data_IF_944617652940
#
_entry.id   IF_944617652940
#
_cell.length_a   1.000
_cell.length_b   1.000
_cell.length_c   1.000
_cell.angle_alpha   90.00
_cell.angle_beta   90.00
_cell.angle_gamma   90.00
#
_symmetry.space_group_name_H-M   'P 1'
#
loop_
_entity.id
_entity.type
_entity.pdbx_description
1 polymer ?
#
# COMPACT_ATOMS: atom_id res chain seq x y z
N UNK A 1 11.01 6.70 -35.24
CA UNK A 1 11.03 7.51 -33.83
C UNK A 1 10.83 6.25 -32.73
N UNK A 2 11.93 6.08 -32.29
CA UNK A 2 12.03 5.23 -31.28
C UNK A 2 10.97 5.46 -29.55
N UNK A 3 9.90 5.12 -29.63
CA UNK A 3 9.18 5.53 -28.35
C UNK A 3 9.83 4.84 -27.19
N UNK A 4 10.64 5.76 -26.63
CA UNK A 4 11.24 5.08 -25.07
C UNK A 4 9.87 5.28 -24.44
N UNK A 5 9.77 4.47 -23.98
CA UNK A 5 8.65 3.85 -22.66
C UNK A 5 9.40 3.96 -21.37
N UNK A 6 8.78 4.92 -20.68
CA UNK A 6 9.72 5.48 -19.47
C UNK A 6 9.62 3.87 -18.78
N UNK A 7 10.80 3.60 -18.43
CA UNK A 7 11.16 2.62 -17.37
C UNK A 7 11.03 2.98 -16.01
N UNK A 8 9.68 2.53 -15.57
CA UNK A 8 9.20 2.28 -14.34
C UNK A 8 10.59 2.01 -13.55
N UNK A 9 11.13 2.41 -12.82
CA UNK A 9 12.05 1.86 -12.16
C UNK A 9 11.38 1.12 -10.84
N UNK A 10 11.05 0.20 -11.26
CA UNK A 10 10.45 -1.13 -9.88
C UNK A 10 11.14 -0.86 -8.99
N UNK A 11 11.36 0.06 -7.68
CA UNK A 11 11.85 0.25 -6.54
C UNK A 11 12.01 -1.08 -6.07
N UNK A 12 13.31 -1.94 -6.16
CA UNK A 12 12.99 -3.36 -5.40
C UNK A 12 12.58 -3.04 -4.02
N UNK A 13 11.50 -4.14 -4.13
CA UNK A 13 10.78 -4.51 -2.59
C UNK A 13 12.06 -4.53 -1.61
N UNK A 14 11.55 -3.03 -0.80
CA UNK A 14 12.60 -2.98 0.31
C UNK A 14 11.71 -3.93 0.70
N UNK A 15 12.51 -4.72 1.78
CA UNK A 15 12.11 -5.46 2.65
C UNK A 15 12.12 -4.04 3.86
N UNK A 16 11.17 -4.24 4.05
CA UNK A 16 11.30 -3.30 5.36
C UNK A 16 11.09 -4.43 6.48
N UNK A 17 12.38 -4.92 7.19
CA UNK A 17 12.13 -5.79 8.06
C UNK A 17 10.86 -4.98 9.20
N UNK A 18 10.19 -6.38 9.19
CA UNK A 18 8.54 -6.69 10.14
C UNK A 18 9.56 -6.81 11.00
N UNK A 19 9.87 -5.42 11.55
CA UNK A 19 10.16 -5.55 13.07
C UNK A 19 9.18 -6.36 14.13
N UNK A 20 9.46 -7.48 13.96
CA UNK A 20 8.12 -9.01 14.34
C UNK A 20 8.11 -8.32 16.09
N UNK A 21 8.05 -7.43 16.69
CA UNK A 21 7.88 -7.00 17.75
C UNK A 21 6.49 -8.04 18.29
N UNK A 22 6.63 -9.15 18.27
CA UNK A 22 4.90 -10.16 18.72
C UNK A 22 5.34 -9.99 20.63
N UNK A 23 4.33 -10.03 21.02
CA UNK A 23 3.84 -10.26 22.60
C UNK A 23 5.48 -10.01 23.17
N UNK A 24 5.14 -8.62 23.95
CA UNK A 24 4.91 -8.56 25.60
C UNK A 24 3.77 -7.97 25.99
N UNK A 25 2.91 -9.26 26.26
CA UNK A 25 2.17 -8.98 28.01
C UNK A 25 2.70 -8.37 28.40
N UNK A 26 2.84 -7.20 29.01
CA UNK A 26 3.37 -6.18 30.17
C UNK A 26 2.02 -6.56 31.04
N UNK A 27 2.30 -7.50 31.60
CA UNK A 27 2.04 -8.32 32.72
C UNK A 27 2.17 -7.32 33.57
N UNK A 28 1.32 -6.10 33.72
CA UNK A 28 1.12 -4.74 34.83
C UNK A 28 1.46 -5.33 36.28
N UNK A 29 2.78 -5.44 36.26
CA UNK A 29 3.06 -5.90 38.11
C UNK A 29 2.76 -4.06 38.63
N UNK A 30 2.13 -4.48 39.56
CA UNK A 30 1.40 -3.70 40.23
C UNK A 30 3.20 -2.58 41.07
N UNK A 31 3.52 -1.35 40.36
CA UNK A 31 3.94 -0.23 41.07
C UNK A 31 2.65 0.03 42.29
N UNK A 32 3.21 -0.75 43.15
CA UNK A 32 2.43 0.15 44.70
C UNK A 32 3.66 1.02 44.89
N UNK A 33 3.80 2.25 43.75
CA UNK A 33 4.81 3.64 44.12
C UNK A 33 3.31 4.16 45.10
N UNK A 34 3.74 4.03 46.71
CA UNK A 34 3.32 5.13 47.66
C UNK A 34 3.50 6.50 47.07
N UNK A 35 3.13 7.81 46.74
CA UNK A 35 3.64 8.95 45.97
C UNK A 35 3.96 9.78 47.74
N UNK A 36 5.26 10.00 47.96
CA UNK A 36 5.52 10.56 49.15
C UNK A 36 5.91 12.04 48.58
N UNK A 37 4.99 12.86 47.92
CA UNK A 37 5.55 14.12 47.56
C UNK A 37 3.92 14.72 47.56
N UNK A 38 3.49 15.54 48.14
CA UNK A 38 2.49 16.04 48.90
C UNK A 38 1.62 17.13 47.71
N UNK A 39 1.59 16.86 46.42
CA UNK A 39 1.13 17.77 45.26
C UNK A 39 0.54 16.97 43.83
N UNK A 40 -0.60 16.87 43.92
CA UNK A 40 -1.17 16.10 42.81
C UNK A 40 -0.57 16.86 41.75
N UNK A 41 0.40 15.69 40.97
CA UNK A 41 0.88 15.92 39.08
C UNK A 41 -0.28 16.38 38.35
N UNK A 42 -0.22 17.06 37.92
CA UNK A 42 -1.63 17.61 36.55
C UNK A 42 -0.76 16.96 35.17
N UNK A 43 -1.86 16.36 34.72
CA UNK A 43 -1.70 15.72 33.21
C UNK A 43 -2.27 16.34 31.90
N UNK A 44 -2.11 16.87 30.73
CA UNK A 44 -2.80 17.64 29.97
C UNK A 44 -3.39 16.19 28.99
N UNK A 45 -4.60 16.41 28.71
CA UNK A 45 -5.30 16.16 27.67
C UNK A 45 -5.89 16.61 26.84
N UNK A 46 -5.59 17.02 25.95
CA UNK A 46 -5.95 18.05 24.58
C UNK A 46 -5.76 19.61 25.51
N UNK A 47 -7.12 20.26 25.71
CA UNK A 47 -7.41 21.25 26.31
C UNK A 47 -7.81 21.11 27.94
N UNK A 48 -8.03 19.79 28.48
CA UNK A 48 -8.34 19.73 30.03
C UNK A 48 -7.11 18.96 31.11
N UNK A 49 -6.88 20.01 31.82
CA UNK A 49 -6.21 19.39 32.76
C UNK A 49 -6.43 18.24 33.74
N UNK A 50 -5.91 17.26 33.94
CA UNK A 50 -6.51 15.75 34.98
C UNK A 50 -4.94 15.59 35.77
N UNK A 51 -5.44 15.13 36.94
CA UNK A 51 -4.76 15.12 38.21
C UNK A 51 -4.27 13.23 37.95
N UNK A 52 -2.50 13.40 37.65
CA UNK A 52 -2.54 12.11 37.27
C UNK A 52 -2.78 10.86 38.19
N UNK A 53 -3.39 9.52 38.03
CA UNK A 53 -3.13 8.61 38.62
C UNK A 53 -4.95 9.36 39.31
N UNK A 54 -5.37 9.52 38.82
CA UNK A 54 -6.81 9.59 39.08
C UNK A 54 -7.80 8.65 38.14
N UNK A 55 -8.62 8.34 39.16
CA UNK A 55 -9.78 7.14 37.93
C UNK A 55 -9.96 8.17 36.71
N UNK A 56 -9.98 9.19 36.60
CA UNK A 56 -10.60 9.95 35.12
C UNK A 56 -9.23 9.97 34.06
N UNK A 57 -7.75 9.41 34.93
CA UNK A 57 -6.99 9.54 33.80
C UNK A 57 -6.47 7.66 33.86
N UNK A 58 -6.19 7.25 34.60
CA UNK A 58 -6.60 6.11 34.16
C UNK A 58 -7.88 5.47 32.78
N UNK A 59 -9.18 6.19 33.12
CA UNK A 59 -10.42 6.00 32.18
C UNK A 59 -9.75 6.44 30.55
N UNK A 60 -8.98 7.65 30.49
CA UNK A 60 -8.69 7.76 29.64
C UNK A 60 -7.04 7.52 28.61
N UNK A 61 -6.53 7.22 29.82
CA UNK A 61 -5.66 6.38 29.38
C UNK A 61 -5.96 5.24 28.54
N UNK A 62 -6.75 4.80 28.96
CA UNK A 62 -7.27 2.69 28.75
C UNK A 62 -8.32 3.39 27.02
N UNK A 63 -8.93 4.17 27.17
CA UNK A 63 -9.78 5.02 26.10
C UNK A 63 -8.87 5.03 24.78
N UNK A 64 -7.39 5.82 25.10
CA UNK A 64 -6.36 5.93 24.15
C UNK A 64 -5.59 4.56 23.68
N UNK A 65 -5.71 3.96 24.83
CA UNK A 65 -4.72 2.74 24.71
C UNK A 65 -5.58 1.73 23.65
N UNK A 66 -6.91 1.58 23.41
CA UNK A 66 -7.78 1.18 22.36
C UNK A 66 -7.82 1.81 21.24
N UNK A 67 -8.01 2.95 21.60
CA UNK A 67 -8.10 4.11 19.89
C UNK A 67 -6.76 3.61 19.23
N UNK A 68 -5.55 3.49 20.03
CA UNK A 68 -4.27 3.43 19.30
C UNK A 68 -4.09 2.36 18.42
N UNK A 69 -4.59 0.98 19.40
CA UNK A 69 -4.62 -0.33 18.85
C UNK A 69 -5.31 -0.37 18.00
N UNK A 70 -6.56 -0.05 17.69
CA UNK A 70 -7.62 0.01 16.53
C UNK A 70 -6.92 1.05 15.41
N UNK A 71 -6.44 2.47 15.33
CA UNK A 71 -5.41 2.64 14.57
C UNK A 71 -4.41 2.13 13.82
N UNK A 72 -3.52 1.21 14.77
CA UNK A 72 -2.35 0.66 14.16
C UNK A 72 -2.92 -0.65 13.48
N UNK A 73 -4.22 -1.10 14.03
CA UNK A 73 -4.45 -2.48 12.68
C UNK A 73 -5.42 -1.79 11.63
N UNK A 74 -6.74 -1.05 11.87
CA UNK A 74 -6.30 -0.36 10.54
C UNK A 74 -5.35 0.23 9.53
N UNK A 75 -4.40 0.99 10.26
CA UNK A 75 -3.51 0.89 9.00
C UNK A 75 -2.15 -0.06 8.57
N UNK A 76 -2.43 -1.33 9.14
CA UNK A 76 -2.20 -2.78 9.11
C UNK A 76 -2.97 -2.88 7.71
N UNK A 77 -4.11 -2.74 7.74
CA UNK A 77 -5.29 -3.66 6.87
C UNK A 77 -5.62 -3.07 5.60
N UNK A 78 -4.76 -1.35 6.00
CA UNK A 78 -4.85 -0.79 4.53
C UNK A 78 -3.24 -0.88 4.08
N UNK A 79 -2.72 -1.25 4.15
CA UNK A 79 -1.11 -1.49 3.87
C UNK A 79 -1.52 -2.72 3.04
N UNK A 80 -1.71 -3.37 3.81
CA UNK A 80 -2.48 -5.18 2.76
C UNK A 80 -3.39 -4.56 1.51
N UNK A 81 -4.33 -4.08 1.98
CA UNK A 81 -4.86 -3.88 0.68
C UNK A 81 -4.67 -3.04 -0.05
N UNK A 82 -3.54 -2.46 -0.12
CA UNK A 82 -3.36 -1.26 -1.14
C UNK A 82 -2.53 -2.55 -1.78
N UNK A 83 -1.60 -3.04 -1.39
CA UNK A 83 -0.62 -4.22 -1.75
C UNK A 83 -1.07 -5.40 -2.54
N UNK A 84 -2.42 -5.75 -1.96
CA UNK A 84 -3.52 -6.54 -2.69
C UNK A 84 -3.70 -5.71 -3.92
N UNK A 85 -4.53 -4.47 -4.14
CA UNK A 85 -4.52 -3.67 -5.08
C UNK A 85 -3.62 -3.00 -6.08
N UNK A 86 -1.97 -3.40 -5.64
CA UNK A 86 -1.07 -2.77 -6.42
C UNK A 86 -0.81 -4.72 -7.63
N UNK A 87 -1.28 -5.34 -6.66
CA UNK A 87 -0.69 -6.63 -7.31
C UNK A 87 -1.81 -7.17 -8.15
N UNK A 88 -2.87 -6.46 -8.16
CA UNK A 88 -4.18 -6.81 -9.18
C UNK A 88 -4.03 -5.62 -10.35
N UNK A 89 -3.53 -4.85 -10.08
CA UNK A 89 -3.02 -3.93 -11.26
C UNK A 89 -2.18 -4.23 -11.91
N UNK A 90 -1.04 -4.76 -11.87
CA UNK A 90 0.30 -5.07 -12.08
C UNK A 90 -0.40 -6.55 -12.71
N UNK A 91 -0.94 -7.23 -12.96
CA UNK A 91 -1.64 -8.46 -13.56
C UNK A 91 -2.71 -8.02 -14.36
N UNK A 92 -3.54 -6.94 -13.96
CA UNK A 92 -4.52 -6.15 -15.22
C UNK A 92 -3.29 -5.60 -16.57
N UNK A 93 -2.44 -4.79 -15.95
CA UNK A 93 -1.80 -4.18 -16.86
C UNK A 93 -0.79 -5.23 -18.03
N UNK A 94 -0.66 -6.56 -17.28
CA UNK A 94 0.52 -7.54 -17.88
C UNK A 94 -0.56 -7.96 -18.97
N UNK A 95 -2.29 -8.17 -18.82
CA UNK A 95 -2.97 -8.54 -19.45
C UNK A 95 -3.09 -7.30 -20.92
N UNK A 96 -3.26 -6.42 -20.52
CA UNK A 96 -3.44 -5.30 -21.45
C UNK A 96 -2.30 -5.18 -22.62
N UNK A 97 -1.13 -5.22 -21.96
CA UNK A 97 0.33 -5.36 -22.68
C UNK A 97 -0.11 -6.66 -23.64
N UNK A 98 -0.50 -7.88 -22.94
CA UNK A 98 -0.20 -8.95 -24.07
C UNK A 98 -1.32 -9.05 -25.15
N UNK A 99 -2.64 -8.14 -25.06
CA UNK A 99 -3.67 -7.96 -25.75
C UNK A 99 -3.43 -6.67 -26.79
N UNK A 100 -2.86 -5.61 -26.30
CA UNK A 100 -2.10 -4.67 -27.19
C UNK A 100 -0.96 -5.25 -28.62
N UNK A 101 0.11 -6.14 -27.79
CA UNK A 101 0.92 -6.84 -28.33
C UNK A 101 -0.30 -8.04 -29.70
N UNK A 102 -0.92 -8.82 -29.21
CA UNK A 102 -1.72 -9.72 -30.29
C UNK A 102 -2.21 -8.84 -30.71
N UNK A 103 -3.16 -7.56 -30.65
CA UNK A 103 -3.84 -6.70 -31.56
C UNK A 103 -2.70 -6.33 -32.55
N UNK A 104 -1.69 -5.58 -32.17
CA UNK A 104 -0.32 -5.04 -33.12
C UNK A 104 0.00 -6.14 -34.47
N UNK A 105 0.21 -7.43 -33.88
CA UNK A 105 0.53 -8.68 -34.61
C UNK A 105 -0.56 -8.47 -35.51
N UNK A 106 -2.00 -9.12 -35.59
CA UNK A 106 -3.05 -8.98 -35.74
C UNK A 106 -3.11 -7.97 -37.14
N UNK A 107 -2.92 -6.40 -36.62
CA UNK A 107 -2.79 -5.64 -37.66
C UNK A 107 -1.67 -5.56 -39.00
N UNK A 108 -0.56 -5.93 -38.06
CA UNK A 108 0.93 -5.76 -39.05
C UNK A 108 0.59 -6.97 -39.81
N UNK A 109 -0.07 -8.32 -39.77
CA UNK A 109 -0.05 -9.64 -40.61
C UNK A 109 -1.47 -9.22 -41.64
N UNK A 110 -2.52 -8.19 -41.33
CA UNK A 110 -3.57 -7.46 -41.99
C UNK A 110 -2.75 -7.01 -43.14
N UNK A 111 -2.38 -5.77 -42.54
CA UNK A 111 -1.38 -5.26 -43.28
C UNK A 111 -0.73 -5.35 -44.53
N UNK A 112 0.46 -6.40 -43.89
CA UNK A 112 1.11 -7.07 -44.75
C UNK A 112 0.59 -7.85 -45.79
N UNK A 113 -0.88 -8.36 -45.57
CA UNK A 113 -1.29 -9.40 -46.44
C UNK A 113 -2.30 -8.51 -47.53
N UNK A 114 -2.99 -7.27 -47.13
CA UNK A 114 -2.88 -6.29 -48.07
C UNK A 114 -1.98 -5.35 -49.05
N UNK A 115 -0.92 -5.91 -48.48
CA UNK A 115 0.12 -4.92 -49.25
C UNK A 115 0.71 -5.95 -50.30
N UNK A 116 0.31 -7.49 -50.03
CA UNK A 116 0.96 -8.41 -50.61
C UNK A 116 -0.10 -8.93 -51.62
N UNK A 117 -1.39 -8.74 -52.02
CA UNK A 117 -2.53 -8.05 -52.84
C UNK A 117 -2.25 -7.05 -53.72
N UNK A 118 -2.07 -5.55 -53.43
CA UNK A 118 -2.00 -4.81 -54.23
C UNK A 118 -0.52 -4.71 -54.92
N UNK A 119 0.89 -5.79 -54.52
CA UNK A 119 1.56 -6.16 -55.48
C UNK A 119 1.27 -7.11 -56.01
N UNK A 120 0.66 -8.30 -56.26
CA UNK A 120 -0.38 -9.07 -56.72
C UNK A 120 -0.55 -8.50 -58.36
N UNK A 121 -2.03 -7.22 -57.91
CA UNK A 121 -2.40 -6.38 -58.91
C UNK A 121 -1.45 -5.78 -59.40
N UNK A 122 -0.58 -5.44 -59.09
CA UNK A 122 0.44 -4.27 -59.91
C UNK A 122 1.21 -4.91 -60.89
N UNK A 123 1.30 -5.91 -60.54
CA UNK A 123 2.16 -6.95 -61.22
C UNK A 123 1.93 -8.11 -62.53
N UNK A 124 0.27 -7.91 -62.28
CA UNK A 124 -0.63 -8.82 -63.14
C UNK A 124 -1.19 -7.19 -64.16
N UNK A 125 -0.89 -6.33 -63.35
CA UNK A 125 -1.60 -5.04 -64.66
C UNK A 125 -0.32 -4.42 -65.55
N UNK A 126 0.92 -5.10 -65.32
CA UNK A 126 1.96 -4.29 -66.53
C UNK A 126 2.55 -5.53 -67.45
N UNK A 127 1.88 -6.96 -67.38
CA UNK A 127 1.86 -7.63 -68.42
C UNK A 127 0.65 -7.76 -69.31
#
# INVERSE_FOLDING_TARGET
MQSSSPQIQYDEMTEVSTDSRSNELEQDQRDSAVPSDSTPKLTRFGSKKVIKYSAEYYDRRSKNNGAVHKSREKAKENKKARELKMAMLANENQQLINRVDLLTKELESLKSSCEAFNHILLTNAVE
#
